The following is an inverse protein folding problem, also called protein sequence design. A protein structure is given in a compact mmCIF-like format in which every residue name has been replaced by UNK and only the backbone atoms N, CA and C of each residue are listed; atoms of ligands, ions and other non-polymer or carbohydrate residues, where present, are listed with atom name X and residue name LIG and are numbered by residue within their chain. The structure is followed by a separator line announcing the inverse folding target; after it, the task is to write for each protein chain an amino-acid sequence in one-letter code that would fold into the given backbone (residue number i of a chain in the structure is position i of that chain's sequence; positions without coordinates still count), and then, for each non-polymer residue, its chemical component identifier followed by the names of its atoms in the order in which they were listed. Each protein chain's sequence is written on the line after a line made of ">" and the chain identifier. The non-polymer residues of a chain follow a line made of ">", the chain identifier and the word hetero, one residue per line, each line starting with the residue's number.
data_IF_249038545644
#
_entry.id   IF_249038545644
#
_cell.length_a   1.000
_cell.length_b   1.000
_cell.length_c   1.000
_cell.angle_alpha   90.00
_cell.angle_beta   90.00
_cell.angle_gamma   90.00
#
_symmetry.space_group_name_H-M   'P 1'
#
loop_
_entity.id
_entity.type
_entity.pdbx_description
1 polymer ?
#
# COMPACT_ATOMS: atom_id res chain seq x y z
N UNK A 1 32.10 25.21 -1.06
CA UNK A 1 30.74 25.86 -0.97
C UNK A 1 30.47 26.39 0.41
N UNK A 2 30.09 27.94 -0.18
CA UNK A 2 29.43 28.91 0.73
C UNK A 2 28.46 27.97 1.82
N UNK A 3 28.42 28.53 2.72
CA UNK A 3 27.25 27.96 4.07
C UNK A 3 25.87 28.30 3.71
N UNK A 4 25.93 29.14 2.88
CA UNK A 4 24.91 29.59 2.15
C UNK A 4 23.86 28.86 0.87
N UNK A 5 24.74 28.15 0.10
CA UNK A 5 24.40 27.23 -1.00
C UNK A 5 24.58 25.69 -0.74
N UNK A 6 24.90 25.22 0.65
CA UNK A 6 24.32 24.06 1.61
C UNK A 6 23.07 24.27 1.68
N UNK A 7 22.79 25.68 2.26
CA UNK A 7 21.26 25.49 2.79
C UNK A 7 20.48 25.93 1.91
N UNK A 8 20.96 26.27 0.59
CA UNK A 8 19.78 26.41 -0.24
C UNK A 8 19.45 25.32 -1.29
N UNK A 9 20.65 23.98 -1.27
CA UNK A 9 20.71 23.25 -1.73
C UNK A 9 20.00 22.00 -0.81
N UNK A 10 19.50 21.84 0.62
CA UNK A 10 19.24 21.17 1.62
C UNK A 10 17.84 21.64 1.28
N UNK A 11 17.50 22.75 1.34
CA UNK A 11 15.98 23.37 1.18
C UNK A 11 15.11 22.70 -0.31
N UNK A 12 16.05 22.60 -1.18
CA UNK A 12 15.69 21.85 -2.12
C UNK A 12 15.19 20.58 -2.21
N UNK A 13 16.28 19.68 -1.50
CA UNK A 13 16.18 18.30 -1.21
C UNK A 13 14.94 17.90 -0.59
N UNK A 14 14.74 18.39 0.38
CA UNK A 14 13.66 18.60 1.63
C UNK A 14 12.62 18.91 0.74
N UNK A 15 12.58 19.95 -0.17
CA UNK A 15 10.95 19.95 -1.19
C UNK A 15 11.30 18.99 -2.13
N UNK A 16 12.08 18.33 -2.67
CA UNK A 16 12.01 16.86 -3.47
C UNK A 16 11.05 16.05 -2.96
N UNK A 17 12.05 15.93 -1.94
CA UNK A 17 11.85 14.33 -1.15
C UNK A 17 9.81 14.55 -0.61
N UNK A 18 9.49 15.76 0.30
CA UNK A 18 8.04 15.85 0.30
C UNK A 18 7.22 15.67 -0.77
N UNK A 19 7.72 16.69 -2.07
CA UNK A 19 6.72 16.35 -3.13
C UNK A 19 6.69 15.01 -3.93
N UNK A 20 7.84 13.82 -3.71
CA UNK A 20 7.66 12.52 -3.65
C UNK A 20 7.13 11.97 -2.56
N UNK A 21 7.31 11.73 -1.89
CA UNK A 21 6.05 10.92 -0.73
C UNK A 21 4.81 11.21 -0.93
N UNK A 22 4.93 12.64 -1.04
CA UNK A 22 2.77 13.16 -1.03
C UNK A 22 2.60 12.35 -2.62
N UNK A 23 3.10 12.52 -3.52
CA UNK A 23 2.97 11.70 -4.93
C UNK A 23 3.19 10.04 -4.59
N UNK A 24 3.83 9.46 -3.92
CA UNK A 24 3.66 8.30 -3.51
C UNK A 24 2.38 7.64 -2.99
N UNK A 25 2.14 8.46 -1.57
CA UNK A 25 1.39 7.86 -0.70
C UNK A 25 0.12 8.12 -1.76
N UNK A 26 -0.35 9.23 -2.64
CA UNK A 26 -1.74 9.39 -3.41
C UNK A 26 -1.60 8.55 -4.53
N UNK A 27 -0.49 8.23 -5.21
CA UNK A 27 -0.23 6.84 -6.43
C UNK A 27 -0.70 5.11 -5.46
N UNK A 28 -0.29 5.09 -4.51
CA UNK A 28 -0.54 3.94 -3.70
C UNK A 28 -1.64 3.31 -3.42
N UNK A 29 -2.42 5.14 -2.56
CA UNK A 29 -3.93 5.24 -2.49
C UNK A 29 -5.00 4.75 -4.15
N UNK A 30 -4.19 5.62 -5.03
CA UNK A 30 -5.20 5.14 -5.86
C UNK A 30 -4.89 3.70 -6.87
N UNK A 31 -3.87 3.21 -6.39
CA UNK A 31 -3.65 1.93 -6.53
C UNK A 31 -4.81 0.50 -5.59
N UNK A 32 -5.29 1.76 -4.55
CA UNK A 32 -5.70 0.45 -3.05
C UNK A 32 -6.88 0.33 -3.80
N UNK A 33 -7.30 1.80 -4.47
CA UNK A 33 -9.27 1.47 -5.14
C UNK A 33 -9.49 0.31 -5.56
N UNK A 34 -9.45 -0.75 -5.14
CA UNK A 34 -9.96 -1.60 -6.26
C UNK A 34 -11.54 -1.36 -7.05
N UNK A 35 -11.10 -1.82 -8.19
CA UNK A 35 -12.86 -1.06 -9.02
C UNK A 35 -13.74 -1.95 -8.30
N UNK A 36 -15.01 -1.42 -8.17
CA UNK A 36 -16.02 -1.95 -7.21
C UNK A 36 -16.37 -2.99 -8.20
N UNK A 37 -16.09 -3.39 -9.19
CA UNK A 37 -15.93 -4.42 -10.01
C UNK A 37 -15.45 -5.72 -9.47
N UNK A 38 -14.18 -5.57 -9.30
CA UNK A 38 -13.83 -6.50 -8.49
C UNK A 38 -14.00 -7.18 -7.09
N UNK A 39 -14.08 -5.60 -6.35
CA UNK A 39 -14.72 -6.37 -4.62
C UNK A 39 -15.71 -7.76 -4.91
N UNK A 40 -16.50 -7.33 -6.17
CA UNK A 40 -17.64 -8.43 -6.08
C UNK A 40 -17.34 -10.05 -6.54
N UNK A 41 -15.83 -9.97 -7.44
CA UNK A 41 -15.77 -11.41 -7.62
C UNK A 41 -14.45 -11.59 -7.00
N UNK A 42 -14.30 -11.28 -5.24
CA UNK A 42 -13.73 -11.82 -4.98
C UNK A 42 -14.66 -12.11 -3.85
N UNK A 43 -15.26 -13.37 -3.97
CA UNK A 43 -15.81 -14.07 -2.76
C UNK A 43 -14.88 -13.79 -1.27
N UNK A 44 -15.19 -13.57 -0.34
CA UNK A 44 -14.59 -13.87 1.02
C UNK A 44 -14.09 -15.40 0.51
N UNK A 45 -13.32 -15.95 0.79
CA UNK A 45 -12.77 -17.34 0.94
C UNK A 45 -13.27 -17.65 2.49
N UNK A 46 -14.88 -18.31 2.25
CA UNK A 46 -15.55 -18.55 3.25
C UNK A 46 -14.40 -19.91 4.34
N UNK A 47 -14.33 -19.57 5.08
CA UNK A 47 -13.38 -20.48 6.40
C UNK A 47 -14.66 -21.76 6.39
N UNK A 48 -14.73 -22.41 5.23
CA UNK A 48 -15.51 -23.98 5.99
C UNK A 48 -14.11 -24.66 5.97
N UNK A 49 -13.75 -24.63 7.36
CA UNK A 49 -12.82 -25.14 7.94
C UNK A 49 -13.53 -27.10 7.23
N UNK A 50 -12.37 -27.30 6.81
CA UNK A 50 -13.13 -29.29 6.36
C UNK A 50 -13.14 -29.49 7.16
N UNK A 51 -13.83 -30.20 8.02
CA UNK A 51 -14.32 -31.21 9.44
C UNK A 51 -14.14 -32.62 9.08
N UNK A 52 -14.48 -32.31 7.62
CA UNK A 52 -14.54 -33.81 7.26
C UNK A 52 -13.29 -35.37 6.97
N UNK A 53 -12.08 -34.54 7.72
CA UNK A 53 -11.35 -35.74 8.04
C UNK A 53 -10.64 -36.03 9.62
N UNK A 54 -11.87 -35.47 10.16
CA UNK A 54 -12.17 -35.91 11.76
C UNK A 54 -13.28 -36.99 12.28
N UNK A 55 -13.91 -37.35 11.30
CA UNK A 55 -14.26 -38.69 11.73
C UNK A 55 -13.04 -39.97 12.13
N UNK A 56 -12.64 -40.32 13.19
CA UNK A 56 -12.07 -41.06 14.17
C UNK A 56 -13.01 -42.42 13.77
N UNK A 57 -12.34 -42.93 12.72
CA UNK A 57 -12.40 -44.50 12.54
C UNK A 57 -13.02 -45.38 13.89
N UNK A 58 -14.39 -45.66 13.77
CA UNK A 58 -14.04 -47.30 14.73
C UNK A 58 -13.11 -48.06 15.11
#
# INVERSE_FOLDING_TARGET
>A
MSRKEWLVAAILTFLTICAWVVFDILHTRAQVEIPSKTKELIEPISPEFDISGLKVTP
#
